data_IF_723894368710
#
_entry.id   IF_723894368710
#
_cell.length_a   1.000
_cell.length_b   1.000
_cell.length_c   1.000
_cell.angle_alpha   90.00
_cell.angle_beta   90.00
_cell.angle_gamma   90.00
#
_symmetry.space_group_name_H-M   'P 1'
#
loop_
_entity.id
_entity.type
_entity.pdbx_description
1 polymer ?
#
# COMPACT_ATOMS: atom_id res chain seq x y z
N UNK A 1 -0.77 6.89 5.75
CA UNK A 1 -1.08 6.56 7.09
C UNK A 1 -2.53 7.74 7.44
N UNK A 2 -3.13 7.42 8.01
CA UNK A 2 -3.84 8.22 8.96
C UNK A 2 -4.82 7.37 10.41
N UNK A 3 -5.75 8.21 11.33
CA UNK A 3 -6.67 7.51 11.82
C UNK A 3 -7.87 6.68 11.04
N UNK A 4 -8.37 5.93 11.29
CA UNK A 4 -9.50 5.37 10.81
C UNK A 4 -10.32 6.70 10.16
N UNK A 5 -11.40 5.80 8.91
CA UNK A 5 -12.39 7.18 8.42
C UNK A 5 -11.96 8.68 7.93
N UNK A 6 -10.33 8.33 7.60
CA UNK A 6 -9.62 9.91 6.73
C UNK A 6 -9.46 9.50 5.70
N UNK A 7 -9.96 8.36 4.80
CA UNK A 7 -9.99 7.91 3.23
C UNK A 7 -8.71 7.32 2.67
N UNK A 8 -7.89 6.33 3.58
CA UNK A 8 -7.05 5.69 3.05
C UNK A 8 -7.01 5.42 2.01
N UNK A 9 -8.31 4.05 2.33
CA UNK A 9 -8.95 2.78 1.19
C UNK A 9 -9.13 4.02 -0.35
N UNK A 10 -9.98 4.98 -0.13
CA UNK A 10 -10.03 5.94 -1.53
C UNK A 10 -8.81 6.48 -1.85
N UNK A 11 -7.67 6.88 -1.11
CA UNK A 11 -6.61 7.49 -1.64
C UNK A 11 -5.98 6.39 -1.98
N UNK A 12 -5.49 5.42 -1.72
CA UNK A 12 -4.60 4.46 -2.31
C UNK A 12 -5.46 3.94 -3.74
N UNK A 13 -6.34 3.82 -3.84
CA UNK A 13 -7.42 3.20 -4.84
C UNK A 13 -7.43 4.56 -6.03
N UNK A 14 -7.84 5.66 -5.92
CA UNK A 14 -7.31 6.51 -6.77
C UNK A 14 -5.95 6.57 -7.59
N UNK A 15 -4.69 6.71 -6.52
CA UNK A 15 -3.25 6.31 -6.89
C UNK A 15 -3.12 5.11 -7.29
N UNK A 16 -3.47 4.10 -7.59
CA UNK A 16 -3.86 2.58 -8.19
C UNK A 16 -4.51 3.10 -9.59
N UNK A 17 -5.66 3.86 -9.82
CA UNK A 17 -6.25 3.78 -11.14
C UNK A 17 -5.00 4.85 -11.91
N UNK A 18 -4.84 5.63 -11.13
CA UNK A 18 -3.50 7.38 -11.97
C UNK A 18 -2.50 6.22 -12.08
N UNK A 19 -1.67 5.02 -11.75
CA UNK A 19 -0.78 4.66 -12.13
C UNK A 19 -1.05 3.88 -13.39
N UNK A 20 -2.17 3.13 -13.75
CA UNK A 20 -2.61 2.50 -14.77
C UNK A 20 -2.94 3.67 -15.77
N UNK A 21 -3.62 4.46 -15.50
CA UNK A 21 -4.40 5.13 -16.68
C UNK A 21 -3.56 6.30 -17.15
N UNK A 22 -2.89 6.74 -15.97
CA UNK A 22 -1.80 8.39 -16.56
C UNK A 22 -0.08 7.44 -16.89
N UNK A 23 0.11 6.65 -16.02
CA UNK A 23 2.10 6.18 -15.88
C UNK A 23 1.99 4.53 -16.92
N UNK A 24 0.82 4.09 -17.50
CA UNK A 24 0.33 2.42 -18.04
C UNK A 24 0.99 1.39 -17.53
N UNK A 25 0.85 1.72 -16.31
CA UNK A 25 1.68 0.37 -15.26
C UNK A 25 0.58 -0.45 -15.38
N UNK A 26 1.03 -1.73 -15.06
CA UNK A 26 0.25 -2.98 -14.53
C UNK A 26 0.07 -2.76 -12.64
N UNK A 27 -1.18 -2.74 -12.56
CA UNK A 27 -0.99 -2.70 -11.32
C UNK A 27 -2.06 -3.66 -10.92
N UNK A 28 -1.35 -4.35 -9.75
CA UNK A 28 -2.36 -5.67 -8.93
C UNK A 28 -2.87 -4.78 -7.82
N UNK A 29 -4.25 -5.30 -7.40
CA UNK A 29 -4.78 -4.84 -6.40
C UNK A 29 -4.91 -6.54 -5.36
N UNK A 30 -4.40 -6.39 -4.11
CA UNK A 30 -4.34 -7.47 -2.68
C UNK A 30 -5.30 -6.59 -2.09
N UNK A 31 -6.50 -7.38 -2.24
CA UNK A 31 -7.75 -6.71 -1.42
C UNK A 31 -8.19 -7.67 -0.58
N UNK A 32 -7.85 -7.85 0.36
CA UNK A 32 -8.12 -8.91 1.57
C UNK A 32 -9.76 -9.01 2.01
N UNK A 33 -10.17 -7.86 2.16
CA UNK A 33 -11.61 -7.45 2.56
C UNK A 33 -12.27 -6.79 1.64
N UNK A 34 -12.42 -7.10 0.65
CA UNK A 34 -12.89 -6.34 -0.59
C UNK A 34 -13.62 -4.88 -0.13
N UNK A 35 -12.58 -4.30 -0.13
CA UNK A 35 -13.14 -2.92 0.31
C UNK A 35 -12.31 -1.69 -0.37
N UNK A 36 -10.75 -2.64 -1.62
CA UNK A 36 -10.67 -1.48 -2.28
C UNK A 36 -11.23 -1.79 -4.30
N UNK A 37 -11.25 -2.77 -4.43
CA UNK A 37 -11.75 -2.51 -5.69
C UNK A 37 -13.65 -3.18 -5.43
N UNK A 38 -14.43 -2.38 -5.06
CA UNK A 38 -15.96 -2.59 -5.36
C UNK A 38 -16.68 -3.18 -6.68
N UNK A 39 -17.68 -3.81 -6.58
CA UNK A 39 -18.79 -3.74 -7.96
C UNK A 39 -18.62 -2.33 -8.35
N UNK A 40 -18.25 -2.63 -10.09
CA UNK A 40 -18.53 -1.44 -10.69
C UNK A 40 -17.63 0.07 -10.08
N UNK A 41 -16.74 -0.53 -9.56
CA UNK A 41 -15.92 0.92 -9.15
C UNK A 41 -14.77 0.64 -10.72
N UNK A 42 -14.34 1.84 -11.36
CA UNK A 42 -13.21 1.70 -12.08
C UNK A 42 -11.67 1.83 -11.34
N UNK A 43 -11.51 0.79 -11.53
CA UNK A 43 -9.91 1.06 -11.36
C UNK A 43 -8.52 1.44 -11.85
N UNK A 44 -8.97 1.09 -13.16
CA UNK A 44 -7.69 1.30 -14.23
C UNK A 44 -8.03 0.54 -15.44
N UNK A 45 -7.06 1.12 -16.34
CA UNK A 45 -7.20 0.59 -17.56
C UNK A 45 -6.58 -0.67 -17.41
N UNK A 46 -5.49 -0.84 -17.11
CA UNK A 46 -4.59 -2.12 -16.77
C UNK A 46 -4.44 -2.67 -15.39
N UNK A 47 -5.55 -3.61 -14.59
CA UNK A 47 -5.31 -3.77 -13.43
C UNK A 47 -5.99 -5.50 -12.99
N UNK A 48 -5.37 -6.01 -12.18
CA UNK A 48 -5.78 -7.44 -11.77
C UNK A 48 -6.04 -6.90 -10.43
N UNK A 49 -7.15 -8.29 -9.15
CA UNK A 49 -7.67 -8.45 -8.42
C UNK A 49 -7.23 -9.48 -7.86
N UNK A 50 -6.87 -9.66 -6.73
CA UNK A 50 -7.29 -11.05 -5.47
C UNK A 50 -7.37 -10.53 -4.64
N UNK A 51 -8.91 -11.06 -4.75
CA UNK A 51 -10.08 -11.05 -3.39
C UNK A 51 -9.84 -11.84 -2.44
N UNK A 52 -9.97 -11.50 -1.60
CA UNK A 52 -10.29 -12.42 -0.43
C UNK A 52 -8.87 -13.17 -0.18
N UNK A 53 -8.15 -13.07 -0.78
CA UNK A 53 -6.87 -13.63 -0.97
C UNK A 53 -6.14 -13.30 1.37
N UNK A 54 -5.30 -14.39 1.50
CA UNK A 54 -4.55 -13.42 2.88
C UNK A 54 -3.38 -12.94 2.00
N UNK A 55 -3.34 -11.53 2.59
CA UNK A 55 -2.41 -10.70 2.07
C UNK A 55 -0.85 -11.47 1.93
N UNK A 56 -0.09 -11.82 2.88
CA UNK A 56 0.98 -12.59 2.83
C UNK A 56 1.14 -13.40 1.20
N UNK A 57 0.63 -14.32 1.19
CA UNK A 57 -0.27 -15.23 0.21
C UNK A 57 -0.31 -14.04 -1.60
N UNK A 58 -0.98 -13.51 -1.23
CA UNK A 58 -2.12 -12.54 -2.65
C UNK A 58 -0.45 -11.81 -2.75
N UNK A 59 0.20 -10.83 -1.99
CA UNK A 59 1.57 -10.50 -2.25
C UNK A 59 2.68 -11.22 -3.09
N UNK A 60 3.10 -12.44 -2.11
CA UNK A 60 3.91 -13.30 -3.07
C UNK A 60 3.54 -14.35 -4.31
N UNK A 61 2.30 -14.41 -4.39
CA UNK A 61 1.46 -15.12 -5.35
C UNK A 61 1.03 -14.40 -6.86
N UNK A 62 1.01 -13.26 -6.31
CA UNK A 62 0.58 -11.51 -7.70
C UNK A 62 1.88 -11.70 -7.84
N UNK A 63 3.38 -11.12 -7.36
CA UNK A 63 4.51 -10.95 -8.03
C UNK A 63 5.11 -12.20 -9.09
N UNK A 64 5.05 -13.31 -8.66
CA UNK A 64 5.46 -14.58 -9.09
C UNK A 64 4.48 -14.85 -10.62
N UNK A 65 3.32 -14.60 -10.39
CA UNK A 65 2.25 -15.01 -11.64
C UNK A 65 2.02 -13.68 -12.39
N UNK A 66 1.83 -12.52 -12.04
CA UNK A 66 0.83 -11.28 -12.84
C UNK A 66 1.98 -10.28 -13.14
N UNK A 67 3.21 -10.33 -12.46
CA UNK A 67 4.03 -9.35 -13.28
C UNK A 67 4.23 -8.29 -13.20
N UNK A 68 3.18 -7.27 -11.87
CA UNK A 68 3.05 -6.03 -12.08
C UNK A 68 4.37 -5.46 -11.75
N UNK A 69 3.38 -4.11 -12.06
CA UNK A 69 4.33 -2.87 -11.62
C UNK A 69 4.48 -2.23 -10.40
N UNK A 70 3.26 -2.13 -9.78
CA UNK A 70 2.74 -2.01 -8.58
C UNK A 70 1.80 -2.45 -8.09
N UNK A 71 1.93 -3.52 -6.93
CA UNK A 71 0.93 -3.83 -5.82
C UNK A 71 0.19 -2.37 -5.25
N UNK A 72 -1.32 -2.51 -4.76
CA UNK A 72 -1.82 -1.94 -4.04
C UNK A 72 -2.64 -2.75 -3.14
N UNK A 73 -2.13 -2.76 -1.79
CA UNK A 73 -3.03 -3.53 -1.02
C UNK A 73 -3.38 -2.35 0.26
N UNK A 74 -4.20 -3.23 1.09
CA UNK A 74 -5.27 -2.28 1.94
C UNK A 74 -3.94 -2.61 3.50
N UNK A 75 -4.67 -2.38 4.41
CA UNK A 75 -4.14 -1.94 5.78
C UNK A 75 -2.89 -3.21 6.08
N UNK A 76 -1.62 -3.15 6.68
CA UNK A 76 -0.53 -3.96 7.23
C UNK A 76 -0.97 -3.75 8.41
N UNK A 77 -0.97 -4.96 9.13
CA UNK A 77 -1.86 -5.15 10.75
C UNK A 77 -0.92 -6.28 11.03
N UNK A 78 0.57 -6.48 11.03
CA UNK A 78 0.91 -7.74 11.44
C UNK A 78 2.51 -7.84 10.88
N UNK A 79 3.21 -8.91 11.29
CA UNK A 79 5.00 -8.98 11.00
C UNK A 79 4.80 -9.13 9.70
N UNK A 80 4.12 -10.41 9.41
CA UNK A 80 4.24 -11.49 8.15
C UNK A 80 4.03 -10.41 6.79
N UNK A 81 2.60 -9.34 7.17
CA UNK A 81 2.61 -8.45 5.94
C UNK A 81 3.54 -7.93 5.66
N UNK A 82 4.37 -6.89 6.45
CA UNK A 82 5.75 -6.19 6.43
C UNK A 82 6.30 -6.96 6.11
N UNK A 83 6.91 -8.31 5.96
CA UNK A 83 8.15 -9.38 5.75
C UNK A 83 7.43 -9.56 3.63
N UNK A 84 6.41 -9.58 4.02
CA UNK A 84 5.83 -10.00 2.52
C UNK A 84 6.10 -8.86 1.64
N UNK A 85 5.53 -7.53 2.14
CA UNK A 85 6.26 -6.38 1.56
C UNK A 85 7.74 -6.07 0.90
N UNK A 86 8.50 -6.43 2.15
CA UNK A 86 9.85 -6.37 1.45
C UNK A 86 10.08 -7.04 0.63
N UNK A 87 9.61 -8.49 0.69
CA UNK A 87 10.00 -9.55 -0.62
C UNK A 87 9.60 -9.01 -2.17
N UNK A 88 8.33 -7.77 -2.07
CA UNK A 88 7.83 -7.65 -3.49
C UNK A 88 9.07 -6.61 -3.77
N UNK A 89 9.08 -5.77 -3.31
CA UNK A 89 9.94 -4.11 -2.89
C UNK A 89 11.35 -5.04 -3.55
N UNK A 90 12.28 -6.21 -3.00
CA UNK A 90 13.12 -6.85 -3.33
C UNK A 90 13.26 -7.64 -4.63
N UNK A 91 12.00 -7.76 -5.26
CA UNK A 91 11.60 -8.46 -6.44
C UNK A 91 11.73 -7.60 -7.78
N UNK A 92 11.85 -5.98 -7.26
CA UNK A 92 11.77 -4.93 -8.29
C UNK A 92 9.95 -4.23 -8.15
N UNK A 93 9.35 -4.63 -7.35
CA UNK A 93 7.49 -4.39 -7.52
C UNK A 93 7.55 -2.95 -6.49
N UNK A 94 7.15 -1.95 -6.78
CA UNK A 94 6.37 -1.03 -6.04
C UNK A 94 5.25 -0.98 -5.25
N UNK A 95 5.42 -1.06 -4.24
CA UNK A 95 3.97 -0.69 -3.12
C UNK A 95 3.47 -0.29 -2.71
N UNK A 96 2.18 0.03 -3.02
CA UNK A 96 1.42 1.48 -2.26
C UNK A 96 0.37 0.37 -1.11
N UNK A 97 0.70 1.04 0.10
CA UNK A 97 -0.33 0.08 1.11
C UNK A 97 -0.87 1.41 2.86
N UNK A 98 -1.97 0.72 2.93
CA UNK A 98 -2.11 1.96 4.36
C UNK A 98 -1.96 1.54 5.67
N UNK A 99 -1.62 2.09 6.36
CA UNK A 99 -1.56 1.91 7.68
C UNK A 99 -2.35 2.71 8.85
N UNK A 100 -2.82 2.44 9.81
CA UNK A 100 -3.43 2.97 10.86
C UNK A 100 -2.35 3.80 11.81
N UNK A 101 -2.58 5.30 11.71
CA UNK A 101 -1.03 6.11 12.89
C UNK A 101 -2.21 7.34 13.00
N UNK A 102 -1.96 7.51 13.89
CA UNK A 102 -2.33 9.59 14.21
C UNK A 102 -1.07 10.59 13.76
N UNK A 103 -0.13 9.69 13.78
CA UNK A 103 0.98 10.41 13.47
C UNK A 103 2.28 9.72 13.27
N UNK A 104 3.37 10.61 12.46
CA UNK A 104 4.56 9.51 12.02
C UNK A 104 5.32 9.06 12.79
N UNK A 105 5.64 9.63 14.11
CA UNK A 105 6.01 8.99 14.91
C UNK A 105 5.22 7.59 15.34
N UNK A 106 4.10 7.48 15.70
CA UNK A 106 3.23 6.35 15.39
C UNK A 106 3.34 5.45 14.75
N UNK A 107 3.84 5.76 13.24
CA UNK A 107 4.23 4.65 12.22
C UNK A 107 5.75 4.27 12.74
N UNK A 108 6.41 4.85 13.32
CA UNK A 108 7.90 4.48 13.67
C UNK A 108 8.08 3.43 14.68
N UNK A 109 7.61 3.63 15.73
CA UNK A 109 7.09 2.70 16.90
C UNK A 109 6.60 1.43 16.17
N UNK A 110 5.35 1.60 15.34
CA UNK A 110 4.91 0.13 14.63
C UNK A 110 5.95 -0.89 13.98
N UNK A 111 6.75 -0.04 12.91
CA UNK A 111 7.62 -0.73 12.33
C UNK A 111 8.69 -1.12 13.40
N UNK A 112 9.15 -0.11 14.38
CA UNK A 112 10.16 -0.74 15.25
C UNK A 112 9.79 -2.21 15.99
N UNK A 113 8.16 -2.37 16.54
CA UNK A 113 7.94 -3.24 16.94
C UNK A 113 7.57 -4.60 16.19
N UNK A 114 7.62 -4.31 15.24
CA UNK A 114 7.65 -5.64 14.11
C UNK A 114 8.80 -5.95 13.55
N UNK A 115 10.03 -5.59 14.44
CA UNK A 115 11.55 -5.70 13.81
C UNK A 115 11.85 -5.01 12.56
N UNK A 116 11.52 -4.34 12.33
CA UNK A 116 11.10 -3.52 10.52
C UNK A 116 12.68 -2.60 10.77
N UNK A 117 13.60 -3.22 10.84
CA UNK A 117 14.63 -2.37 10.80
C UNK A 117 14.93 -1.48 9.51
N UNK A 118 14.67 -2.05 8.30
CA UNK A 118 15.17 -1.25 7.17
C UNK A 118 13.50 -0.72 6.59
N UNK A 119 13.82 0.47 7.36
CA UNK A 119 12.59 1.68 6.84
C UNK A 119 12.57 1.95 5.52
N UNK A 120 13.89 2.09 4.82
CA UNK A 120 13.97 1.75 3.35
C UNK A 120 13.75 1.55 2.16
N UNK A 121 12.18 0.13 2.55
CA UNK A 121 11.29 -0.42 1.66
C UNK A 121 10.24 0.53 1.65
N UNK A 122 10.09 1.73 2.14
CA UNK A 122 8.89 2.96 1.39
C UNK A 122 9.77 4.01 1.25
N UNK A 123 9.73 4.28 0.04
CA UNK A 123 9.92 6.18 -0.27
C UNK A 123 9.47 7.00 0.31
N UNK A 124 8.21 7.07 0.54
CA UNK A 124 7.54 7.74 1.26
C UNK A 124 6.37 7.45 2.07
N UNK A 125 6.52 8.30 2.85
CA UNK A 125 4.86 7.75 3.92
C UNK A 125 3.99 9.66 3.47
N UNK A 126 2.61 9.12 3.32
CA UNK A 126 1.96 9.96 3.00
C UNK A 126 0.85 10.23 4.31
N UNK A 127 0.68 11.34 4.92
CA UNK A 127 -0.02 11.65 5.54
C UNK A 127 -1.91 12.16 5.89
N UNK A 128 -2.80 11.38 5.88
CA UNK A 128 -4.02 11.77 5.87
C UNK A 128 -4.87 12.26 6.59
N UNK A 129 -5.57 13.88 6.18
CA UNK A 129 -6.30 14.31 7.86
C UNK A 129 -7.77 14.48 7.17
N UNK A 130 -8.67 14.20 7.14
CA UNK A 130 -10.04 14.30 6.82
C UNK A 130 -10.08 14.42 5.27
N UNK A 131 -9.29 13.10 4.01
CA UNK A 131 -9.46 12.97 3.16
C UNK A 131 -8.67 14.02 1.93
N UNK A 132 -7.57 14.83 3.04
CA UNK A 132 -6.68 15.67 2.52
C UNK A 132 -5.62 15.09 2.26
N UNK A 133 -4.23 15.11 2.09
CA UNK A 133 -3.17 15.42 2.53
C UNK A 133 -2.57 16.29 3.06
N UNK A 134 -2.33 15.95 4.62
CA UNK A 134 -1.84 16.35 5.42
C UNK A 134 -0.25 17.00 5.62
N UNK A 135 0.63 15.74 5.03
CA UNK A 135 1.95 15.44 5.44
C UNK A 135 2.70 14.62 4.55
N UNK A 136 3.74 15.38 3.77
CA UNK A 136 4.29 13.80 3.04
C UNK A 136 6.17 13.66 3.95
N UNK A 137 6.46 12.58 3.87
CA UNK A 137 7.71 12.39 4.58
C UNK A 137 8.29 11.28 3.49
N UNK A 138 9.67 11.84 3.34
CA UNK A 138 10.53 10.76 2.38
C UNK A 138 11.13 9.29 3.68
N UNK A 139 11.51 7.94 2.85
CA UNK A 139 11.99 7.26 3.67
C UNK A 139 12.81 7.27 4.40
N UNK A 140 13.38 8.21 4.85
CA UNK A 140 14.04 8.67 6.34
C UNK A 140 13.28 9.59 7.65
N UNK A 141 11.62 9.66 7.33
CA UNK A 141 10.60 10.47 7.95
C UNK A 141 11.18 11.81 8.04
N UNK A 142 11.50 12.08 7.06
CA UNK A 142 11.49 14.01 7.26
C UNK A 142 10.73 14.31 6.16
N UNK A 143 10.02 15.67 7.04
CA UNK A 143 9.26 16.19 5.72
C UNK A 143 9.73 16.57 4.90
N UNK A 144 9.16 17.12 3.53
CA UNK A 144 9.44 17.10 2.53
C UNK A 144 8.36 18.16 1.79
#
# INVERSE_FOLDING_TARGET
FSPPFHGKTTFIRDLGRNYSDKLNLNVLFVDERDELVLPNTYAGSSFDVLKYADKPYGLNCGVRTLNPDVIITDELTCAEDFLSVRNCVRSGVKIVASLHADKIENVVKRLENYAILDFLMFDYFVELNGFKVSGVYDGEMKTI
#
